data_IF_854809680831
#
_entry.id   IF_854809680831
#
_cell.length_a   1.000
_cell.length_b   1.000
_cell.length_c   1.000
_cell.angle_alpha   90.00
_cell.angle_beta   90.00
_cell.angle_gamma   90.00
#
_symmetry.space_group_name_H-M   'P 1'
#
loop_
_entity.id
_entity.type
_entity.pdbx_description
1 polymer ?
#
# COMPACT_ATOMS: atom_id res chain seq x y z
N UNK A 1 4.41 -27.87 33.01
CA UNK A 1 4.85 -27.51 31.60
C UNK A 1 6.66 -27.43 31.19
N UNK A 2 6.72 -28.84 30.32
CA UNK A 2 8.32 -29.33 30.34
C UNK A 2 9.01 -28.59 29.81
N UNK A 3 10.65 -28.08 30.02
CA UNK A 3 11.73 -27.55 29.37
C UNK A 3 11.46 -27.67 27.97
N UNK A 4 10.90 -28.50 27.28
CA UNK A 4 11.47 -29.00 25.90
C UNK A 4 9.93 -28.76 25.30
N UNK A 5 8.74 -28.38 25.98
CA UNK A 5 7.41 -27.93 25.27
C UNK A 5 7.07 -26.31 25.11
N UNK A 6 8.22 -25.57 25.84
CA UNK A 6 8.74 -24.54 25.88
C UNK A 6 9.82 -24.03 24.85
N UNK A 7 10.15 -24.77 24.82
CA UNK A 7 11.83 -24.14 23.65
C UNK A 7 10.63 -24.68 22.08
N UNK A 8 10.02 -25.75 22.25
CA UNK A 8 9.45 -25.57 20.92
C UNK A 8 8.26 -24.69 20.66
N UNK A 9 7.80 -24.03 21.66
CA UNK A 9 6.42 -22.63 21.26
C UNK A 9 7.24 -21.66 20.88
N UNK A 10 8.76 -21.34 21.99
CA UNK A 10 9.52 -20.13 21.27
C UNK A 10 9.94 -20.40 19.94
N UNK A 11 10.33 -21.21 19.57
CA UNK A 11 10.86 -21.78 18.42
C UNK A 11 9.63 -21.51 17.20
N UNK A 12 8.27 -22.06 17.64
CA UNK A 12 7.01 -21.79 16.77
C UNK A 12 6.96 -20.17 16.78
N UNK A 13 7.06 -19.70 17.90
CA UNK A 13 6.95 -17.90 17.94
C UNK A 13 7.77 -16.90 17.07
N UNK A 14 8.67 -17.64 17.40
CA UNK A 14 9.96 -16.99 16.41
C UNK A 14 9.91 -17.54 14.18
N UNK A 15 9.72 -18.80 14.56
CA UNK A 15 9.43 -19.08 13.14
C UNK A 15 8.21 -17.78 12.02
N UNK A 16 6.82 -18.37 13.29
CA UNK A 16 6.11 -16.98 12.70
C UNK A 16 6.29 -15.71 12.96
N UNK A 17 7.42 -15.24 14.25
CA UNK A 17 7.65 -13.56 13.74
C UNK A 17 8.52 -13.48 12.26
N UNK A 18 9.67 -14.52 12.34
CA UNK A 18 10.12 -13.89 11.27
C UNK A 18 9.61 -14.60 9.81
N UNK A 19 8.23 -15.48 9.17
CA UNK A 19 7.44 -15.44 8.44
C UNK A 19 6.42 -14.03 8.30
N UNK A 20 5.95 -13.21 9.16
CA UNK A 20 5.38 -11.71 9.28
C UNK A 20 6.36 -10.95 8.54
N UNK A 21 7.40 -11.13 9.47
CA UNK A 21 8.40 -9.97 8.85
C UNK A 21 8.84 -9.70 7.56
N UNK A 22 8.89 -11.19 6.83
CA UNK A 22 9.02 -11.32 5.49
C UNK A 22 7.95 -11.02 4.68
N UNK A 23 6.93 -11.16 5.01
CA UNK A 23 5.57 -10.65 4.12
C UNK A 23 5.55 -9.26 4.53
N UNK A 24 5.67 -8.71 5.18
CA UNK A 24 6.04 -7.24 5.73
C UNK A 24 6.76 -6.67 4.30
N UNK A 25 7.78 -7.37 4.07
CA UNK A 25 8.67 -7.00 3.43
C UNK A 25 8.65 -7.41 1.69
N UNK A 26 7.30 -8.25 0.90
CA UNK A 26 6.73 -8.49 0.30
C UNK A 26 5.76 -7.11 -0.12
N UNK A 27 5.40 -6.63 0.39
CA UNK A 27 4.51 -5.57 0.40
C UNK A 27 5.36 -4.27 0.26
N UNK A 28 6.69 -3.46 0.56
CA UNK A 28 7.10 -2.43 0.32
C UNK A 28 7.48 -2.13 -1.45
N UNK A 29 7.70 -3.63 -1.81
CA UNK A 29 7.19 -3.12 -3.80
C UNK A 29 5.61 -2.65 -4.16
N UNK A 30 4.84 -3.13 -3.52
CA UNK A 30 3.83 -2.69 -4.51
C UNK A 30 3.38 -1.14 -3.53
N UNK A 31 3.98 -0.95 -2.83
CA UNK A 31 3.60 -0.09 -1.80
C UNK A 31 4.35 1.42 -2.46
N UNK A 32 5.91 0.97 -2.88
CA UNK A 32 6.46 2.04 -3.64
C UNK A 32 6.04 2.14 -4.97
N UNK A 33 5.07 1.72 -5.60
CA UNK A 33 4.34 1.31 -7.35
C UNK A 33 3.68 1.98 -6.70
N UNK A 34 2.67 1.81 -6.53
CA UNK A 34 1.39 2.33 -6.09
C UNK A 34 1.50 3.94 -5.43
N UNK A 35 2.45 4.04 -4.57
CA UNK A 35 2.69 5.54 -3.80
C UNK A 35 3.63 6.27 -4.72
N UNK A 36 4.23 5.88 -5.93
CA UNK A 36 4.13 6.45 -6.93
C UNK A 36 3.09 7.09 -8.30
N UNK A 37 3.03 5.84 -8.76
CA UNK A 37 2.15 5.98 -9.82
C UNK A 37 0.46 6.75 -9.40
N UNK A 38 0.13 6.88 -7.98
CA UNK A 38 -0.96 7.65 -8.14
C UNK A 38 -0.59 8.94 -7.46
N UNK A 39 0.26 9.48 -7.13
CA UNK A 39 0.87 10.78 -7.42
C UNK A 39 1.27 11.30 -9.00
N UNK A 40 1.69 10.35 -9.48
CA UNK A 40 2.19 10.73 -11.14
C UNK A 40 0.61 10.67 -11.70
N UNK A 41 -0.23 10.00 -11.62
CA UNK A 41 -1.23 9.99 -12.11
C UNK A 41 -2.14 11.29 -12.22
N UNK A 42 -2.30 11.62 -10.84
CA UNK A 42 -2.93 12.60 -10.54
C UNK A 42 -1.85 14.45 -10.98
N UNK A 43 -0.56 14.46 -10.70
CA UNK A 43 -0.05 15.51 -11.45
C UNK A 43 -0.38 15.39 -13.01
N UNK A 44 -0.26 14.17 -13.54
CA UNK A 44 -1.27 14.33 -15.01
C UNK A 44 -2.39 14.48 -15.25
N UNK A 45 -3.21 14.26 -14.43
CA UNK A 45 -4.83 14.76 -14.54
C UNK A 45 -5.07 15.96 -14.39
N UNK A 46 -4.02 16.94 -13.58
CA UNK A 46 -4.39 18.44 -13.46
C UNK A 46 -3.59 18.97 -14.66
N UNK A 47 -2.23 18.36 -15.13
CA UNK A 47 -2.20 19.06 -16.30
C UNK A 47 -2.89 19.03 -17.79
N UNK A 48 -3.63 17.41 -17.32
CA UNK A 48 -4.61 17.75 -18.71
C UNK A 48 -5.68 18.36 -19.02
N UNK A 49 -6.40 18.50 -17.42
CA UNK A 49 -7.25 19.97 -16.90
C UNK A 49 -6.68 21.12 -17.51
N UNK A 50 -5.26 21.23 -17.24
CA UNK A 50 -5.05 22.73 -17.73
C UNK A 50 -5.19 23.43 -18.91
N UNK A 51 -4.76 22.24 -19.57
CA UNK A 51 -4.13 22.23 -21.14
C UNK A 51 -5.70 21.85 -22.00
N UNK A 52 -6.82 21.76 -21.19
CA UNK A 52 -8.67 21.74 -21.87
C UNK A 52 -8.75 20.14 -21.90
N UNK A 53 -8.08 19.27 -22.48
CA UNK A 53 -7.32 18.18 -22.54
C UNK A 53 -8.26 16.57 -21.50
N UNK A 54 -9.77 17.52 -20.74
CA UNK A 54 -10.39 17.08 -19.60
C UNK A 54 -10.87 15.69 -19.91
N UNK A 55 -11.44 15.52 -21.17
CA UNK A 55 -12.11 14.48 -21.83
C UNK A 55 -11.13 13.15 -21.83
N UNK A 56 -9.55 13.18 -22.05
CA UNK A 56 -8.84 11.89 -22.13
C UNK A 56 -7.97 11.84 -20.53
N UNK A 57 -8.53 12.56 -19.09
CA UNK A 57 -8.37 12.24 -17.97
C UNK A 57 -8.22 10.43 -17.69
N UNK A 58 -8.99 9.94 -18.38
CA UNK A 58 -9.87 8.66 -17.95
C UNK A 58 -8.73 7.94 -18.70
N UNK A 59 -8.21 8.43 -19.68
CA UNK A 59 -6.82 7.05 -20.50
C UNK A 59 -5.52 7.38 -19.18
N UNK A 60 -5.58 8.37 -18.65
CA UNK A 60 -4.45 8.67 -17.67
C UNK A 60 -4.46 7.13 -16.30
N UNK A 61 -5.88 7.15 -16.05
CA UNK A 61 -5.95 6.03 -15.29
C UNK A 61 -6.07 5.09 -15.74
N UNK A 62 -6.64 4.64 -16.85
CA UNK A 62 -6.57 3.36 -17.21
C UNK A 62 -5.31 2.70 -17.29
N UNK A 63 -4.00 4.17 -18.04
CA UNK A 63 -2.94 3.42 -18.23
C UNK A 63 -2.24 3.54 -16.65
N UNK A 64 -2.50 4.53 -15.86
CA UNK A 64 -1.80 3.81 -14.17
C UNK A 64 -2.67 2.52 -13.42
N UNK A 65 -3.55 2.44 -13.46
CA UNK A 65 -4.46 0.79 -13.09
C UNK A 65 -3.74 0.14 -13.84
N UNK A 66 -3.53 0.04 -15.22
CA UNK A 66 -3.45 -0.81 -15.99
C UNK A 66 -1.78 -1.61 -16.09
N UNK A 67 -1.21 -0.78 -15.87
CA UNK A 67 0.54 -0.38 -15.18
C UNK A 67 0.89 -1.49 -14.15
N UNK A 68 -0.43 -1.24 -12.84
CA UNK A 68 -0.26 -1.49 -11.80
C UNK A 68 -0.45 -2.87 -11.45
N UNK A 69 -1.63 -3.03 -12.52
CA UNK A 69 -2.29 -3.96 -12.50
C UNK A 69 -1.39 -5.58 -13.15
N UNK A 70 -0.61 -5.20 -14.55
CA UNK A 70 0.29 -6.12 -14.69
C UNK A 70 1.33 -5.91 -14.40
N UNK A 71 2.23 -4.87 -13.98
CA UNK A 71 3.15 -5.06 -13.39
C UNK A 71 3.97 -5.98 -11.90
N UNK A 72 2.72 -5.40 -11.19
CA UNK A 72 2.31 -6.65 -10.10
C UNK A 72 2.74 -8.07 -9.86
N UNK A 73 1.86 -8.79 -10.37
CA UNK A 73 1.54 -9.70 -10.91
C UNK A 73 2.65 -10.16 -11.41
N UNK A 74 3.10 -9.49 -12.57
CA UNK A 74 4.56 -9.98 -13.22
C UNK A 74 5.66 -10.34 -12.29
N UNK A 75 5.49 -9.31 -11.58
CA UNK A 75 6.66 -9.10 -10.85
C UNK A 75 7.10 -10.46 -9.94
N UNK A 76 5.31 -10.65 -9.29
CA UNK A 76 5.25 -11.15 -7.94
C UNK A 76 5.68 -13.05 -8.57
N UNK A 77 5.10 -13.06 -10.02
CA UNK A 77 5.20 -14.35 -10.80
C UNK A 77 6.68 -14.76 -10.37
N UNK A 78 7.63 -13.18 -11.15
CA UNK A 78 9.11 -13.90 -11.49
C UNK A 78 9.86 -14.05 -9.72
N UNK A 79 9.13 -13.81 -8.92
CA UNK A 79 9.60 -14.20 -7.49
C UNK A 79 9.33 -15.12 -6.65
N UNK A 80 8.03 -15.75 -7.72
CA UNK A 80 7.64 -16.99 -7.08
C UNK A 80 8.26 -18.69 -7.75
N UNK A 81 8.92 -18.23 -8.53
CA UNK A 81 9.77 -18.97 -9.24
C UNK A 81 10.69 -19.46 -8.02
N UNK A 82 11.46 -18.38 -7.82
CA UNK A 82 12.96 -18.65 -6.29
C UNK A 82 11.93 -19.06 -5.01
N UNK A 83 10.74 -18.80 -4.67
CA UNK A 83 10.56 -18.85 -2.82
C UNK A 83 9.86 -19.93 -2.40
N UNK A 84 9.62 -20.33 -1.72
CA UNK A 84 8.20 -21.24 -1.17
C UNK A 84 7.23 -19.69 -0.68
N UNK A 85 5.81 -19.94 -1.01
CA UNK A 85 5.08 -19.31 -0.70
C UNK A 85 4.53 -18.88 1.11
N UNK A 86 5.08 -17.77 1.61
CA UNK A 86 4.44 -17.84 3.41
C UNK A 86 3.35 -17.68 2.98
N UNK A 87 2.97 -17.92 4.83
CA UNK A 87 1.25 -18.05 4.67
C UNK A 87 1.17 -16.74 4.87
N UNK A 88 1.98 -15.52 5.28
CA UNK A 88 1.77 -14.25 5.42
C UNK A 88 1.50 -13.55 4.47
N UNK A 89 2.41 -13.73 3.52
CA UNK A 89 2.13 -13.04 1.94
C UNK A 89 0.99 -13.90 1.52
N UNK A 90 0.22 -14.53 2.16
CA UNK A 90 -0.92 -14.66 1.77
C UNK A 90 -2.55 -14.41 1.95
N UNK A 91 -1.73 -13.97 3.28
CA UNK A 91 -2.61 -13.10 4.41
C UNK A 91 -2.59 -11.65 3.90
N UNK A 92 -1.49 -11.22 4.09
CA UNK A 92 -0.77 -9.33 3.24
C UNK A 92 -2.17 -9.76 1.97
N UNK A 93 -1.81 -10.61 0.81
CA UNK A 93 -2.22 -9.84 -0.31
C UNK A 93 -3.69 -10.42 -0.41
N UNK A 94 -4.46 -11.14 0.45
CA UNK A 94 -5.84 -10.76 0.58
C UNK A 94 -5.98 -9.73 1.16
N UNK A 95 -5.40 -9.37 2.33
CA UNK A 95 -6.16 -8.09 2.85
C UNK A 95 -6.21 -7.26 1.95
N UNK A 96 -5.04 -6.86 1.15
CA UNK A 96 -4.93 -5.40 0.62
C UNK A 96 -4.82 -5.38 -0.60
N UNK A 97 -5.59 -6.77 -1.45
CA UNK A 97 -6.44 -7.32 -2.45
C UNK A 97 -7.51 -6.74 -2.74
N UNK A 98 -8.48 -6.77 -1.51
CA UNK A 98 -9.92 -6.54 -0.81
C UNK A 98 -9.83 -5.38 -0.91
N UNK A 99 -8.83 -4.75 -0.55
CA UNK A 99 -9.02 -3.03 -0.10
C UNK A 99 -9.00 -2.78 -1.24
N UNK A 100 -8.09 -2.83 -2.40
CA UNK A 100 -7.88 -2.41 -3.45
C UNK A 100 -8.60 -2.88 -4.48
N UNK A 101 -10.33 -4.24 -4.27
CA UNK A 101 -11.34 -4.34 -4.85
C UNK A 101 -12.06 -3.30 -4.36
N UNK A 102 -12.46 -2.53 -2.87
CA UNK A 102 -13.08 -1.97 -2.15
C UNK A 102 -12.83 -0.55 -2.97
N UNK A 103 -11.54 -0.48 -2.70
CA UNK A 103 -11.05 0.84 -3.76
C UNK A 103 -11.84 1.44 -5.35
N UNK A 104 -11.53 0.54 -5.93
CA UNK A 104 -11.87 0.50 -7.35
C UNK A 104 -13.48 0.21 -7.58
N UNK A 105 -14.16 -0.36 -6.48
CA UNK A 105 -15.37 -0.12 -6.71
C UNK A 105 -16.22 1.25 -6.00
N UNK A 106 -15.03 1.83 -5.30
CA UNK A 106 -15.70 2.98 -5.08
C UNK A 106 -15.84 3.80 -5.81
N UNK A 107 -14.74 3.84 -6.41
CA UNK A 107 -14.36 4.85 -7.75
C UNK A 107 -15.17 4.64 -8.97
N UNK A 108 -15.71 3.69 -9.36
CA UNK A 108 -16.40 3.34 -10.06
C UNK A 108 -18.07 3.61 -9.92
N UNK A 109 -18.37 3.94 -8.45
CA UNK A 109 -19.57 4.23 -8.13
C UNK A 109 -19.29 5.77 -7.96
N UNK A 110 -18.21 6.45 -7.65
CA UNK A 110 -18.03 7.63 -7.62
C UNK A 110 -18.61 8.08 -9.45
N UNK A 111 -17.85 7.72 -9.90
CA UNK A 111 -17.75 8.50 -11.48
C UNK A 111 -18.88 7.97 -12.34
N UNK A 112 -20.01 6.77 -11.42
CA UNK A 112 -21.46 7.01 -11.69
C UNK A 112 -22.28 8.16 -11.05
N UNK A 113 -21.43 8.73 -10.34
CA UNK A 113 -22.27 10.10 -9.65
C UNK A 113 -23.06 9.30 -8.35
N UNK A 114 -23.21 8.04 -7.85
CA UNK A 114 -23.38 7.37 -7.00
C UNK A 114 -23.16 7.94 -5.58
N UNK A 115 -21.57 8.05 -5.50
CA UNK A 115 -21.47 8.55 -4.16
C UNK A 115 -20.35 9.93 -4.48
N UNK A 116 -20.80 10.77 -3.84
CA UNK A 116 -20.10 12.16 -3.69
C UNK A 116 -18.22 11.88 -3.90
N UNK A 117 -17.63 12.66 -5.60
CA UNK A 117 -16.25 12.49 -5.30
C UNK A 117 -15.43 13.04 -4.24
N UNK A 118 -15.77 13.81 -3.07
CA UNK A 118 -14.64 14.23 -2.13
C UNK A 118 -15.22 12.78 -0.79
N UNK A 119 -16.67 12.50 -1.00
CA UNK A 119 -16.78 11.43 0.27
C UNK A 119 -15.86 10.00 -0.95
N UNK A 120 -15.65 9.94 -1.92
CA UNK A 120 -14.78 8.68 -2.69
C UNK A 120 -13.13 8.54 -1.83
N UNK A 121 -12.98 10.01 -1.64
CA UNK A 121 -11.54 10.29 -1.01
C UNK A 121 -11.51 9.81 0.22
N UNK A 122 -12.22 10.22 0.73
CA UNK A 122 -12.41 9.93 2.20
C UNK A 122 -12.45 8.61 2.52
N UNK A 123 -13.62 7.83 1.77
CA UNK A 123 -13.44 6.32 2.05
C UNK A 123 -12.12 5.77 1.59
N UNK A 124 -11.14 6.21 0.51
CA UNK A 124 -9.95 5.60 0.31
C UNK A 124 -8.98 5.94 1.45
N UNK A 125 -9.13 6.56 1.81
CA UNK A 125 -8.30 7.26 2.99
C UNK A 125 -8.42 6.00 4.38
N UNK A 126 -9.85 6.40 4.62
CA UNK A 126 -9.88 5.02 5.68
C UNK A 126 -9.47 3.76 5.60
N UNK A 127 -10.42 3.10 3.89
CA UNK A 127 -9.56 1.92 3.22
C UNK A 127 -8.06 1.60 3.76
N UNK A 128 -7.30 2.58 3.26
CA UNK A 128 -5.68 2.31 3.61
C UNK A 128 -5.30 2.25 4.75
N UNK A 129 -6.22 3.09 5.99
CA UNK A 129 -5.95 3.33 7.36
C UNK A 129 -6.08 1.93 8.05
N UNK A 130 -7.01 1.49 7.44
CA UNK A 130 -7.45 0.09 8.27
C UNK A 130 -6.58 -1.29 7.94
N UNK A 131 -6.12 -0.81 6.84
CA UNK A 131 -4.93 -1.63 5.95
C UNK A 131 -4.08 -1.67 7.11
N UNK A 132 -3.71 -0.54 6.95
CA UNK A 132 -2.67 -0.37 7.80
C UNK A 132 -2.31 -0.80 9.18
N UNK A 133 -3.30 -0.29 10.32
CA UNK A 133 -3.70 -1.03 11.23
C UNK A 133 -4.13 -2.36 11.43
N UNK A 134 -4.77 -2.94 10.31
CA UNK A 134 -4.38 -4.49 10.84
C UNK A 134 -3.31 -5.41 9.95
N UNK A 135 -2.55 -4.74 9.29
CA UNK A 135 -1.05 -5.21 8.89
C UNK A 135 -0.03 -4.93 10.11
N UNK A 136 -0.20 -3.82 11.00
CA UNK A 136 0.02 -3.50 12.28
C UNK A 136 0.09 -4.40 13.44
N UNK A 137 -1.25 -5.09 13.14
CA UNK A 137 -1.37 -6.26 14.17
C UNK A 137 -0.59 -7.60 14.26
N UNK A 138 -0.35 -7.64 12.78
CA UNK A 138 0.32 -9.11 12.23
C UNK A 138 1.48 -8.79 12.50
N UNK A 139 2.76 -7.84 11.88
CA UNK A 139 3.99 -7.80 12.29
C UNK A 139 4.72 -7.18 13.51
N UNK A 140 5.87 -7.66 13.67
CA UNK A 140 7.09 -7.15 14.94
C UNK A 140 6.52 -6.02 15.35
N UNK A 141 6.84 -5.44 16.60
CA UNK A 141 7.21 -4.83 17.81
C UNK A 141 6.99 -3.25 17.04
N UNK A 142 8.94 -3.31 15.89
CA UNK A 142 9.08 -2.24 15.79
C UNK A 142 7.97 -1.76 14.22
N UNK A 143 7.65 -2.36 13.45
CA UNK A 143 6.99 -2.23 12.17
C UNK A 143 5.54 -2.05 12.90
N UNK A 144 4.88 -2.83 13.72
CA UNK A 144 3.42 -2.43 14.39
C UNK A 144 3.40 -0.93 14.61
N UNK A 145 4.37 -0.35 15.40
CA UNK A 145 4.49 1.32 15.86
C UNK A 145 4.43 2.09 14.33
N UNK A 146 4.90 1.80 13.74
CA UNK A 146 5.05 2.43 12.43
C UNK A 146 3.80 2.14 11.44
N UNK A 147 3.16 1.01 11.23
CA UNK A 147 1.36 0.90 10.45
C UNK A 147 0.89 1.73 11.46
N UNK A 148 0.63 1.48 12.94
CA UNK A 148 -0.68 2.47 13.41
C UNK A 148 -0.05 3.47 13.41
N UNK A 149 0.96 4.08 13.19
CA UNK A 149 1.59 5.91 13.02
C UNK A 149 0.57 6.30 11.60
N UNK A 150 1.39 5.35 10.63
CA UNK A 150 0.90 5.68 9.02
C UNK A 150 -1.14 5.10 8.95
N UNK A 151 -0.87 4.42 9.94
CA UNK A 151 -2.71 4.49 9.91
C UNK A 151 -3.50 5.54 10.43
N UNK A 152 -3.20 6.25 11.55
CA UNK A 152 -3.21 7.71 11.93
C UNK A 152 -3.74 8.78 11.44
N UNK A 153 -2.15 8.39 10.61
CA UNK A 153 -1.78 9.55 9.86
C UNK A 153 -2.71 9.57 8.21
N UNK A 154 -3.36 8.52 7.86
CA UNK A 154 -4.06 8.56 6.72
C UNK A 154 -4.88 8.65 7.45
N UNK A 155 -5.53 8.79 8.36
CA UNK A 155 -7.47 9.35 8.79
C UNK A 155 -6.91 10.62 8.78
N UNK A 156 -6.14 11.02 9.38
CA UNK A 156 -5.76 12.69 9.36
C UNK A 156 -5.87 13.61 8.14
N UNK A 157 -5.19 12.41 6.93
CA UNK A 157 -5.74 12.66 6.09
C UNK A 157 -6.66 12.59 5.17
N UNK A 158 -7.29 12.02 5.36
CA UNK A 158 -8.71 11.34 4.60
C UNK A 158 -9.64 12.79 5.31
N UNK A 159 -9.57 12.79 6.60
CA UNK A 159 -11.10 13.69 7.01
C UNK A 159 -11.32 15.25 6.50
N UNK A 160 -9.72 16.02 5.78
CA UNK A 160 -10.02 17.54 5.21
C UNK A 160 -10.89 16.94 4.09
N UNK A 161 -10.54 15.88 3.18
CA UNK A 161 -11.52 15.68 2.20
C UNK A 161 -13.13 15.83 2.09
N UNK A 162 -13.49 15.75 3.47
CA UNK A 162 -15.39 16.11 3.48
C UNK A 162 -15.24 17.34 3.43
N UNK A 163 -14.45 18.51 3.90
CA UNK A 163 -14.33 20.01 3.83
C UNK A 163 -14.19 20.52 2.77
N UNK A 164 -13.34 20.20 2.46
CA UNK A 164 -12.58 20.96 0.80
C UNK A 164 -13.24 20.70 -0.74
N UNK A 165 -13.17 21.12 -1.36
CA UNK A 165 -13.35 21.43 -2.75
C UNK A 165 -13.19 19.76 -3.88
N UNK A 166 -13.98 19.31 -4.02
CA UNK A 166 -13.75 17.89 -4.52
C UNK A 166 -13.21 18.03 -5.64
N UNK A 167 -12.36 18.89 -6.28
CA UNK A 167 -10.98 19.24 -7.24
C UNK A 167 -10.08 19.15 -5.98
N UNK A 168 -10.11 19.49 -4.63
CA UNK A 168 -8.91 19.47 -3.66
C UNK A 168 -8.64 17.82 -2.79
N UNK A 169 -8.97 17.27 -3.10
CA UNK A 169 -9.51 16.00 -2.33
C UNK A 169 -8.37 15.42 -2.91
N UNK A 170 -8.68 15.06 -4.63
CA UNK A 170 -7.42 14.25 -5.02
C UNK A 170 -5.81 14.54 -4.86
N UNK A 171 -5.78 15.90 -4.48
CA UNK A 171 -4.44 16.70 -4.25
C UNK A 171 -4.02 16.02 -2.82
N UNK A 172 -4.94 15.80 -1.73
CA UNK A 172 -4.45 15.72 -0.55
C UNK A 172 -4.30 14.17 -0.63
N UNK A 173 -4.78 13.10 -0.73
CA UNK A 173 -4.80 11.79 -1.23
C UNK A 173 -3.51 11.48 -1.42
N UNK A 174 -3.13 11.69 -2.94
CA UNK A 174 -2.06 11.63 -3.51
C UNK A 174 -0.56 12.39 -2.86
N UNK A 175 -0.91 13.26 -2.28
CA UNK A 175 0.31 13.63 -1.62
C UNK A 175 0.36 12.76 -0.36
N UNK A 176 -0.62 12.26 0.27
CA UNK A 176 -0.20 11.74 1.63
C UNK A 176 -0.06 10.20 1.27
N UNK A 177 -0.75 9.67 -0.19
CA UNK A 177 0.19 8.36 -1.00
C UNK A 177 1.61 8.39 -0.93
N UNK A 178 1.91 9.72 -1.45
CA UNK A 178 3.66 9.69 -1.81
C UNK A 178 4.36 9.62 -0.71
N UNK A 179 3.89 10.27 0.54
CA UNK A 179 4.69 10.77 1.73
C UNK A 179 4.49 9.65 2.50
N UNK A 180 3.17 8.94 2.53
CA UNK A 180 3.01 7.76 3.44
C UNK A 180 3.37 6.49 2.82
N UNK A 181 3.29 6.33 1.59
CA UNK A 181 3.62 5.01 1.17
C UNK A 181 4.93 4.76 0.17
N UNK A 182 5.01 5.72 -0.49
CA UNK A 182 6.05 5.92 -1.61
C UNK A 182 7.38 6.58 -0.48
N UNK A 183 7.74 7.08 0.54
CA UNK A 183 8.85 7.49 0.92
C UNK A 183 9.33 6.60 1.83
N UNK A 184 8.27 5.86 2.79
CA UNK A 184 8.70 4.71 4.07
C UNK A 184 8.86 3.57 3.12
N UNK A 185 8.98 2.96 1.98
CA UNK A 185 8.78 1.97 1.18
C UNK A 185 9.75 1.78 0.27
N UNK A 186 10.31 2.92 -0.31
CA UNK A 186 11.91 3.16 -0.89
C UNK A 186 12.76 3.26 0.02
N UNK A 187 12.92 4.06 0.81
CA UNK A 187 13.59 3.75 1.83
C UNK A 187 14.20 2.82 2.66
N UNK A 188 13.14 1.81 2.99
CA UNK A 188 13.48 0.65 3.88
C UNK A 188 13.87 -0.15 2.37
N UNK A 189 13.47 -0.56 1.31
CA UNK A 189 13.78 -0.94 -0.14
C UNK A 189 15.60 -0.56 -0.23
N UNK A 190 15.78 0.52 0.07
CA UNK A 190 17.31 0.94 0.01
C UNK A 190 18.03 0.78 1.07
N UNK A 191 17.62 0.48 1.80
CA UNK A 191 17.98 0.03 3.52
C UNK A 191 18.80 -0.91 3.27
N UNK A 192 17.52 -2.20 2.91
CA UNK A 192 17.67 -3.76 2.95
C UNK A 192 18.74 -3.92 2.10
N UNK A 193 18.70 -3.58 0.84
CA UNK A 193 19.68 -3.44 -0.68
C UNK A 193 21.44 -3.11 -0.07
N UNK A 194 21.56 -2.37 0.21
CA UNK A 194 22.59 -1.90 1.23
C UNK A 194 23.68 -2.77 2.27
N UNK A 195 22.34 -3.74 3.06
CA UNK A 195 22.59 -4.77 3.92
C UNK A 195 23.07 -6.30 3.52
N UNK A 196 22.11 -6.34 2.82
CA UNK A 196 22.09 -7.45 1.41
C UNK A 196 23.88 -7.40 1.37
N UNK A 197 24.48 -6.01 0.46
CA UNK A 197 25.24 -5.85 -0.53
C UNK A 197 26.84 -5.84 0.45
N UNK A 198 26.22 -5.70 1.72
CA UNK A 198 27.33 -5.65 3.01
C UNK A 198 27.61 -7.28 3.39
N UNK A 199 26.24 -7.46 3.28
CA UNK A 199 26.96 -8.96 3.60
C UNK A 199 27.73 -10.04 2.69
N UNK A 200 27.15 -10.28 1.47
CA UNK A 200 27.82 -10.40 0.58
C UNK A 200 29.70 -10.21 0.00
N UNK A 201 30.02 -9.29 0.99
CA UNK A 201 31.35 -8.84 0.59
C UNK A 201 32.16 -9.14 1.78
N UNK A 202 31.73 -9.54 2.87
CA UNK A 202 32.56 -10.51 4.51
C UNK A 202 32.00 -12.27 4.07
#
# INVERSE_FOLDING_TARGET
MNDEEIKERLSLIGALAEDAEAGFESMLVPFSVYGIAIPSGTAATYCFLFFGLGKYVWLIWLAVIGFCQIFLPLYFRRKREEKIQRASDRIFAALWGSIGFVIVLNSVLSFFGKIDFSAAFFIIGILIAIGCVTSGAIVQKRARIIMYAEGVFWLLSALPCLFVEPYTAPLIISAATFVLLAIPALTALIIMRKKKSADDRC
#
